data_IF_711913976375
#
_entry.id   IF_711913976375
#
_cell.length_a   1.000
_cell.length_b   1.000
_cell.length_c   1.000
_cell.angle_alpha   90.00
_cell.angle_beta   90.00
_cell.angle_gamma   90.00
#
_symmetry.space_group_name_H-M   'P 1'
#
loop_
_entity.id
_entity.type
_entity.pdbx_description
1 polymer ?
#
# COMPACT_ATOMS: atom_id res chain seq x y z
N UNK A 1 -12.81 -24.58 -6.38
CA UNK A 1 -12.09 -24.14 -5.00
C UNK A 1 -10.87 -23.46 -5.05
N UNK A 2 -10.94 -21.77 -4.49
CA UNK A 2 -10.24 -20.86 -4.66
C UNK A 2 -8.79 -21.25 -4.10
N UNK A 3 -7.78 -20.76 -4.77
CA UNK A 3 -6.33 -21.21 -4.09
C UNK A 3 -6.07 -20.75 -2.83
N UNK A 4 -6.63 -19.57 -2.38
CA UNK A 4 -6.72 -18.88 -1.24
C UNK A 4 -7.30 -19.51 -0.24
N UNK A 5 -8.58 -20.03 -0.42
CA UNK A 5 -9.31 -21.39 0.59
C UNK A 5 -8.53 -22.35 0.74
N UNK A 6 -7.57 -23.38 -0.51
CA UNK A 6 -6.70 -23.98 -0.16
C UNK A 6 -6.26 -24.13 0.90
N UNK A 7 -5.50 -23.32 0.56
CA UNK A 7 -4.13 -22.16 1.33
C UNK A 7 -4.39 -22.62 2.91
N UNK A 8 -5.63 -21.54 2.82
CA UNK A 8 -6.24 -21.71 4.91
C UNK A 8 -5.92 -23.16 5.34
N UNK A 9 -7.36 -23.47 4.34
CA UNK A 9 -7.71 -24.99 4.92
C UNK A 9 -6.26 -25.76 5.40
N UNK A 10 -5.56 -25.75 4.35
CA UNK A 10 -4.20 -26.62 4.76
C UNK A 10 -3.45 -26.09 6.04
N UNK A 11 -3.53 -24.60 6.07
CA UNK A 11 -2.96 -24.22 7.09
C UNK A 11 -3.46 -24.36 8.51
N UNK A 12 -4.73 -24.29 8.55
CA UNK A 12 -5.64 -24.96 10.06
C UNK A 12 -5.32 -26.37 10.44
N UNK A 13 -5.75 -27.06 9.03
CA UNK A 13 -5.40 -28.29 9.51
C UNK A 13 -3.89 -29.05 9.85
N UNK A 14 -2.93 -28.29 9.55
CA UNK A 14 -1.82 -27.93 10.27
C UNK A 14 -1.33 -27.79 11.14
N UNK A 15 -2.29 -27.06 11.65
CA UNK A 15 -2.10 -26.14 13.00
C UNK A 15 -2.68 -26.94 13.59
N UNK A 16 -3.44 -27.98 13.84
CA UNK A 16 -4.56 -28.61 14.35
C UNK A 16 -5.89 -27.96 14.56
N UNK A 17 -6.06 -26.89 14.15
CA UNK A 17 -7.15 -25.98 14.27
C UNK A 17 -8.61 -27.15 14.06
N UNK A 18 -9.48 -27.42 14.79
CA UNK A 18 -11.15 -27.94 13.94
C UNK A 18 -11.67 -26.95 13.18
N UNK A 19 -12.18 -27.03 11.97
CA UNK A 19 -12.47 -25.93 11.60
C UNK A 19 -13.69 -26.60 10.38
N UNK A 20 -14.92 -26.23 10.17
CA UNK A 20 -15.96 -26.53 8.90
C UNK A 20 -15.85 -26.75 7.89
N UNK A 21 -15.87 -27.72 6.71
CA UNK A 21 -15.67 -27.48 5.41
C UNK A 21 -16.26 -26.51 5.09
N UNK A 22 -15.64 -25.62 3.94
CA UNK A 22 -16.43 -25.10 2.97
C UNK A 22 -17.43 -25.48 1.72
N UNK A 23 -18.77 -24.95 1.73
CA UNK A 23 -19.46 -25.28 0.17
C UNK A 23 -18.41 -26.03 -0.84
N UNK A 24 -18.70 -26.73 -1.70
CA UNK A 24 -18.07 -27.11 -3.04
C UNK A 24 -18.41 -25.99 -4.02
N UNK A 25 -19.13 -25.05 -3.88
CA UNK A 25 -19.24 -24.03 -4.81
C UNK A 25 -18.27 -22.63 -4.41
N UNK A 26 -18.04 -22.75 -3.21
CA UNK A 26 -16.97 -21.35 -2.60
C UNK A 26 -16.20 -20.86 -3.51
N UNK A 27 -16.70 -19.64 -3.78
CA UNK A 27 -15.39 -18.62 -4.63
C UNK A 27 -14.68 -17.44 -3.92
N UNK A 28 -15.28 -17.21 -2.84
CA UNK A 28 -15.41 -16.25 -2.21
C UNK A 28 -13.85 -16.07 -1.60
N UNK A 29 -12.83 -15.63 -1.53
CA UNK A 29 -11.11 -15.30 -1.33
C UNK A 29 -11.60 -14.40 -0.03
N UNK A 30 -12.56 -13.23 0.10
CA UNK A 30 -12.24 -12.81 1.54
C UNK A 30 -12.20 -13.68 2.49
N UNK A 31 -11.36 -13.42 3.83
CA UNK A 31 -10.95 -14.05 4.75
C UNK A 31 -11.73 -13.57 5.73
N UNK A 32 -12.32 -12.31 6.01
CA UNK A 32 -13.98 -12.65 7.17
C UNK A 32 -14.78 -13.67 6.37
N UNK A 33 -14.91 -13.64 5.70
CA UNK A 33 -16.28 -14.71 5.41
C UNK A 33 -16.12 -16.32 5.51
N UNK A 34 -14.10 -16.24 4.73
CA UNK A 34 -13.87 -17.84 5.22
C UNK A 34 -13.73 -18.38 6.37
N UNK A 35 -13.24 -17.17 7.43
CA UNK A 35 -13.23 -17.71 8.64
C UNK A 35 -14.68 -17.47 9.93
N UNK A 36 -15.45 -17.04 8.95
CA UNK A 36 -17.03 -17.07 9.78
C UNK A 36 -17.76 -18.22 9.30
N UNK A 37 -17.06 -19.01 8.14
CA UNK A 37 -17.27 -20.51 8.04
C UNK A 37 -16.85 -21.22 8.90
N UNK A 38 -15.62 -21.38 8.71
CA UNK A 38 -15.10 -22.35 9.09
C UNK A 38 -14.17 -22.25 10.81
N UNK A 39 -14.10 -21.37 11.17
CA UNK A 39 -13.97 -21.15 12.56
C UNK A 39 -15.04 -20.33 13.37
N UNK A 40 -16.37 -20.65 12.79
CA UNK A 40 -17.50 -19.19 13.73
C UNK A 40 -17.08 -18.99 15.36
N UNK A 41 -16.77 -20.19 16.31
CA UNK A 41 -16.51 -19.62 17.26
C UNK A 41 -14.95 -19.36 17.72
N UNK A 42 -14.35 -19.04 16.91
CA UNK A 42 -12.68 -18.72 17.53
C UNK A 42 -12.79 -17.28 17.10
N UNK A 43 -14.15 -16.24 16.72
CA UNK A 43 -14.38 -15.65 15.71
C UNK A 43 -14.57 -14.08 16.97
N UNK A 44 -14.22 -12.93 17.10
CA UNK A 44 -14.57 -12.15 18.13
C UNK A 44 -15.15 -10.85 17.22
N UNK A 45 -16.23 -10.49 16.83
CA UNK A 45 -17.12 -9.43 16.04
C UNK A 45 -17.72 -8.63 16.94
N UNK A 46 -17.28 -7.60 16.80
CA UNK A 46 -18.00 -6.48 17.27
C UNK A 46 -18.42 -5.44 16.62
N UNK A 47 -19.73 -5.45 16.49
CA UNK A 47 -20.51 -4.69 16.29
C UNK A 47 -20.14 -3.56 16.72
N UNK A 48 -19.71 -2.02 16.46
CA UNK A 48 -18.88 -1.08 16.75
C UNK A 48 -18.98 -0.81 18.59
N UNK A 49 -18.95 -1.41 19.30
CA UNK A 49 -19.12 -1.77 20.60
C UNK A 49 -19.12 -0.27 20.87
N UNK A 50 -19.98 0.84 21.70
CA UNK A 50 -19.88 2.07 21.84
C UNK A 50 -19.45 1.73 23.53
N UNK A 51 -18.20 1.75 24.06
CA UNK A 51 -17.57 2.00 25.58
C UNK A 51 -18.07 3.34 26.18
N UNK A 52 -19.37 3.13 26.35
CA UNK A 52 -19.65 4.36 26.78
C UNK A 52 -19.34 4.45 28.60
N UNK A 53 -18.81 3.10 29.41
CA UNK A 53 -17.89 3.51 30.59
C UNK A 53 -16.94 2.15 30.57
N UNK A 54 -15.90 2.71 31.97
CA UNK A 54 -14.78 1.71 31.78
C UNK A 54 -15.26 0.13 31.86
N UNK A 55 -16.43 -0.07 32.65
CA UNK A 55 -16.51 -1.33 33.07
C UNK A 55 -17.17 -2.12 31.52
N UNK A 56 -17.55 -1.32 30.71
CA UNK A 56 -17.45 -2.46 29.54
C UNK A 56 -16.34 -3.24 28.78
N UNK A 57 -15.41 -2.78 29.48
CA UNK A 57 -14.37 -3.47 28.99
C UNK A 57 -13.71 -4.97 29.79
N UNK A 58 -14.66 -4.96 30.84
CA UNK A 58 -14.50 -6.15 31.07
C UNK A 58 -15.63 -7.01 30.40
N UNK A 59 -16.56 -6.77 29.73
CA UNK A 59 -17.29 -8.05 28.78
C UNK A 59 -16.69 -7.57 27.00
N UNK A 60 -15.71 -7.13 26.61
CA UNK A 60 -15.02 -6.62 25.61
C UNK A 60 -13.70 -8.07 25.90
N UNK A 61 -13.14 -7.68 27.15
CA UNK A 61 -12.14 -9.03 26.99
C UNK A 61 -12.76 -10.47 28.18
N UNK A 62 -13.73 -10.65 28.44
CA UNK A 62 -14.93 -11.95 28.02
C UNK A 62 -14.82 -12.17 26.83
N UNK A 63 -15.27 -11.23 26.00
CA UNK A 63 -15.98 -11.83 24.28
C UNK A 63 -14.29 -12.27 23.42
N UNK A 64 -13.41 -11.78 23.95
CA UNK A 64 -12.25 -12.47 23.64
C UNK A 64 -11.59 -13.37 23.90
N UNK A 65 -11.79 -13.64 25.47
CA UNK A 65 -11.32 -15.04 26.40
C UNK A 65 -12.28 -16.52 25.40
N UNK A 66 -13.88 -15.85 25.42
CA UNK A 66 -14.52 -16.96 24.47
C UNK A 66 -13.95 -17.42 23.54
N UNK A 67 -13.47 -16.96 22.02
CA UNK A 67 -13.27 -16.81 21.23
C UNK A 67 -11.32 -18.10 21.04
N UNK A 68 -10.89 -18.18 22.65
CA UNK A 68 -9.72 -18.88 23.21
C UNK A 68 -9.69 -20.75 23.21
N UNK A 69 -11.67 -20.36 23.24
CA UNK A 69 -12.03 -21.58 23.38
C UNK A 69 -11.45 -22.31 24.92
N UNK A 70 -10.91 -21.63 25.69
CA UNK A 70 -10.71 -21.71 26.94
C UNK A 70 -9.33 -21.72 27.21
N UNK A 71 -8.45 -21.48 26.14
CA UNK A 71 -7.03 -21.08 26.62
C UNK A 71 -6.71 -20.08 27.18
N UNK A 72 -7.66 -18.93 27.39
CA UNK A 72 -7.30 -17.83 28.33
C UNK A 72 -8.94 -17.67 29.05
N UNK A 73 -8.42 -18.16 30.18
CA UNK A 73 -9.61 -17.37 31.39
C UNK A 73 -9.26 -16.54 32.46
N UNK A 74 -9.65 -15.15 31.87
CA UNK A 74 -9.97 -14.09 33.32
C UNK A 74 -10.30 -14.14 34.43
N UNK A 75 -9.35 -14.57 35.51
CA UNK A 75 -9.83 -14.81 36.97
C UNK A 75 -10.07 -12.92 37.27
N UNK A 76 -11.35 -12.90 37.90
CA UNK A 76 -11.68 -11.65 38.84
C UNK A 76 -11.64 -10.42 37.83
N UNK A 77 -11.78 -9.68 36.81
CA UNK A 77 -11.66 -9.04 36.05
C UNK A 77 -12.19 -7.51 36.50
N UNK A 78 -11.81 -6.79 36.70
CA UNK A 78 -12.46 -5.26 36.41
C UNK A 78 -11.51 -3.98 36.18
N UNK A 79 -12.23 -2.80 36.23
CA UNK A 79 -11.50 -2.02 35.18
C UNK A 79 -11.62 -0.76 36.70
N UNK A 80 -11.10 0.19 36.38
CA UNK A 80 -10.67 1.76 36.96
C UNK A 80 -11.01 2.74 36.07
N UNK A 81 -11.62 3.60 35.77
CA UNK A 81 -11.80 4.54 35.17
C UNK A 81 -11.16 6.01 35.55
N UNK A 82 -10.08 6.81 34.99
CA UNK A 82 -9.83 8.33 35.66
C UNK A 82 -10.15 9.44 34.82
N UNK A 83 -10.01 10.56 35.71
CA UNK A 83 -11.16 11.64 35.38
C UNK A 83 -10.34 11.91 33.87
N UNK A 84 -9.23 11.99 33.42
CA UNK A 84 -8.10 11.84 32.39
C UNK A 84 -8.77 11.26 30.96
N UNK A 85 -9.38 10.40 31.03
CA UNK A 85 -9.85 9.20 30.30
C UNK A 85 -8.89 7.91 30.41
N UNK A 86 -7.92 7.88 31.11
CA UNK A 86 -7.47 6.63 31.39
C UNK A 86 -8.06 5.33 31.67
N UNK A 87 -7.85 4.36 31.11
CA UNK A 87 -9.00 3.25 31.43
C UNK A 87 -7.26 2.26 32.80
N UNK A 88 -7.76 1.24 33.57
CA UNK A 88 -6.89 0.28 34.18
C UNK A 88 -7.67 -0.56 34.18
N UNK A 89 -7.55 -1.52 32.96
CA UNK A 89 -8.61 -2.82 33.31
C UNK A 89 -7.23 -4.13 33.90
N UNK A 90 -7.58 -4.72 34.79
CA UNK A 90 -6.71 -5.55 36.07
C UNK A 90 -7.75 -7.10 35.72
N UNK A 91 -6.68 -8.08 35.29
CA UNK A 91 -7.63 -9.65 35.92
C UNK A 91 -6.23 -10.64 35.99
N UNK A 92 -6.67 -11.43 36.92
CA UNK A 92 -5.71 -12.36 37.28
C UNK A 92 -5.49 -13.78 36.26
N UNK A 93 -4.17 -14.31 35.92
CA UNK A 93 -4.13 -15.03 35.15
C UNK A 93 -2.62 -15.77 35.77
N UNK A 94 -2.79 -17.42 35.61
CA UNK A 94 -1.81 -17.98 36.13
C UNK A 94 -0.99 -17.51 37.50
N UNK A 95 -2.36 -17.25 38.21
CA UNK A 95 -1.94 -16.77 39.74
C UNK A 95 -1.18 -15.24 39.82
N UNK A 96 -1.22 -14.71 38.71
CA UNK A 96 -0.15 -13.19 38.41
C UNK A 96 -1.66 -11.98 38.15
N UNK A 97 -1.57 -10.89 38.86
CA UNK A 97 -2.43 -9.77 38.38
C UNK A 97 -1.79 -9.53 37.37
N UNK A 98 -2.43 -9.14 36.17
CA UNK A 98 -2.19 -8.46 34.98
C UNK A 98 -3.40 -7.19 34.70
N UNK A 99 -2.32 -6.30 34.37
CA UNK A 99 -2.71 -4.82 34.39
C UNK A 99 -2.81 -4.54 33.23
N UNK A 100 -3.92 -3.93 32.11
CA UNK A 100 -3.72 -3.36 31.23
C UNK A 100 -3.99 -1.81 31.42
N UNK A 101 -3.53 -0.63 31.21
CA UNK A 101 -3.24 0.85 31.22
C UNK A 101 -3.11 1.41 29.55
N UNK A 102 -4.07 2.15 29.71
CA UNK A 102 -4.29 2.81 28.27
C UNK A 102 -5.37 3.89 28.19
N UNK A 103 -5.50 4.62 27.49
CA UNK A 103 -6.09 5.63 27.44
C UNK A 103 -7.49 5.61 26.79
N UNK A 104 -8.76 5.98 26.85
CA UNK A 104 -10.23 5.90 26.35
C UNK A 104 -10.44 7.32 25.54
N UNK A 105 -9.89 7.31 23.95
CA UNK A 105 -10.61 7.75 23.04
C UNK A 105 -11.95 7.84 21.98
N UNK A 106 -12.97 8.85 22.11
CA UNK A 106 -14.28 8.23 21.72
C UNK A 106 -14.69 7.22 22.57
N UNK A 107 -15.73 6.86 21.81
CA UNK A 107 -16.56 6.17 22.39
C UNK A 107 -16.47 4.09 21.27
N UNK A 108 -15.47 4.18 20.59
CA UNK A 108 -15.36 2.66 20.71
C UNK A 108 -14.34 2.21 21.25
N UNK A 109 -13.87 0.77 21.02
CA UNK A 109 -12.91 -0.21 21.71
C UNK A 109 -11.55 0.44 21.16
N UNK A 110 -10.84 1.33 22.28
CA UNK A 110 -9.38 2.02 21.90
C UNK A 110 -8.55 0.92 21.21
N UNK A 111 -7.94 1.57 20.27
CA UNK A 111 -6.69 0.65 19.62
C UNK A 111 -6.19 0.05 20.71
N UNK A 112 -5.39 0.96 21.31
CA UNK A 112 -4.41 0.58 22.46
C UNK A 112 -4.63 -0.43 23.83
N UNK A 113 -6.32 -1.21 23.75
CA UNK A 113 -6.57 -2.17 24.49
C UNK A 113 -6.18 -3.39 23.43
N UNK A 114 -6.24 -3.39 22.21
CA UNK A 114 -6.15 -4.50 21.11
C UNK A 114 -4.46 -4.72 21.40
N UNK A 115 -3.61 -3.74 21.19
CA UNK A 115 -2.09 -3.44 21.27
C UNK A 115 -1.77 -4.10 22.68
N UNK A 116 -2.42 -3.93 24.18
CA UNK A 116 -1.56 -4.53 25.05
C UNK A 116 -2.55 -6.46 24.82
N UNK A 117 -3.54 -6.65 24.37
CA UNK A 117 -4.21 -8.16 24.81
C UNK A 117 -3.52 -8.71 23.84
N UNK A 118 -2.82 -8.03 22.54
CA UNK A 118 -1.96 -8.87 21.53
C UNK A 118 -0.82 -9.48 21.80
N UNK A 119 -0.28 -8.25 23.04
CA UNK A 119 0.89 -8.12 23.17
C UNK A 119 0.81 -9.39 24.91
N UNK A 120 -0.18 -9.55 25.09
CA UNK A 120 -0.77 -10.36 26.18
C UNK A 120 -0.41 -12.10 25.49
N UNK A 121 -1.16 -12.21 24.88
CA UNK A 121 -1.49 -13.51 23.95
C UNK A 121 -0.46 -14.14 23.85
N UNK A 122 0.36 -12.91 22.85
CA UNK A 122 2.01 -13.78 22.20
C UNK A 122 2.85 -13.84 23.46
N UNK A 123 2.65 -13.44 24.47
CA UNK A 123 3.05 -14.18 25.42
C UNK A 123 3.16 -14.84 26.81
N UNK A 124 1.57 -15.26 26.65
CA UNK A 124 1.19 -16.28 27.47
C UNK A 124 0.08 -16.84 27.39
N UNK A 125 0.31 -16.97 26.10
CA UNK A 125 -0.84 -17.91 25.04
C UNK A 125 -0.26 -18.45 23.56
N UNK A 126 -0.82 -19.86 23.59
CA UNK A 126 -0.61 -20.58 22.62
C UNK A 126 -0.59 -19.85 21.11
N UNK A 127 -1.61 -19.18 20.77
CA UNK A 127 -2.38 -18.44 19.86
C UNK A 127 -2.28 -16.78 20.15
N UNK A 128 -2.66 -16.14 19.19
CA UNK A 128 -3.22 -14.65 18.93
C UNK A 128 -3.84 -14.49 18.09
N UNK A 129 -4.54 -13.23 18.61
CA UNK A 129 -5.84 -12.26 17.32
C UNK A 129 -5.11 -11.95 16.18
N UNK A 130 -5.75 -12.32 14.45
CA UNK A 130 -5.61 -12.13 13.59
C UNK A 130 -6.82 -11.60 13.10
N UNK A 131 -6.35 -10.00 13.13
CA UNK A 131 -7.85 -9.43 12.94
C UNK A 131 -7.84 -9.37 10.91
N UNK A 132 -9.24 -10.17 10.74
CA UNK A 132 -9.58 -10.49 9.11
C UNK A 132 -10.39 -9.37 8.17
N UNK A 133 -10.74 -8.36 8.91
CA UNK A 133 -11.74 -7.18 8.88
C UNK A 133 -11.12 -5.99 8.58
N UNK A 134 -11.53 -5.08 7.25
CA UNK A 134 -11.02 -3.87 7.12
C UNK A 134 -11.86 -2.79 7.85
N UNK A 135 -13.25 -2.69 8.60
CA UNK A 135 -13.60 -1.64 9.12
C UNK A 135 -13.63 -2.08 11.07
N UNK A 136 -12.53 -2.72 11.25
CA UNK A 136 -11.76 -3.06 12.51
C UNK A 136 -13.22 -3.17 14.01
N UNK A 137 -13.62 -4.52 13.21
CA UNK A 137 -14.59 -5.53 14.49
C UNK A 137 -14.51 -6.89 14.43
N UNK A 138 -13.85 -7.50 13.11
CA UNK A 138 -13.52 -8.98 13.30
C UNK A 138 -12.27 -9.75 13.61
N UNK A 139 -11.85 -9.80 14.45
CA UNK A 139 -10.64 -10.57 15.12
C UNK A 139 -10.65 -12.01 15.58
N UNK A 140 -10.04 -12.63 14.92
CA UNK A 140 -10.20 -14.62 14.46
C UNK A 140 -8.70 -14.40 15.46
N UNK A 141 -8.70 -15.69 16.44
CA UNK A 141 -7.80 -15.98 17.65
C UNK A 141 -7.31 -17.57 16.73
N UNK A 142 -6.15 -17.51 16.94
CA UNK A 142 -5.45 -18.57 16.18
C UNK A 142 -4.33 -19.33 16.75
N UNK A 143 -3.82 -19.99 16.39
CA UNK A 143 -1.90 -20.36 16.92
C UNK A 143 -1.61 -19.66 16.50
N UNK A 144 -0.12 -19.31 17.05
CA UNK A 144 0.78 -18.31 16.20
C UNK A 144 1.73 -18.88 15.04
N UNK A 145 1.78 -19.97 14.74
CA UNK A 145 2.38 -20.01 13.49
C UNK A 145 1.17 -20.48 12.32
N UNK A 146 -0.19 -20.41 13.15
CA UNK A 146 -0.59 -20.41 11.61
C UNK A 146 -1.01 -18.71 10.83
N UNK A 147 -1.17 -17.49 12.18
CA UNK A 147 -1.38 -16.64 12.06
C UNK A 147 0.06 -16.03 11.14
N UNK A 148 0.84 -16.59 11.59
CA UNK A 148 2.73 -16.14 10.15
C UNK A 148 2.54 -16.81 9.21
N UNK A 149 1.82 -17.92 9.04
CA UNK A 149 1.96 -18.61 7.67
C UNK A 149 0.79 -18.02 6.63
N UNK A 150 -0.46 -17.73 7.38
CA UNK A 150 -1.61 -16.71 6.89
C UNK A 150 -1.14 -15.55 6.22
N UNK A 151 -0.68 -14.33 7.33
CA UNK A 151 0.02 -13.28 6.89
C UNK A 151 1.01 -13.63 5.83
N UNK A 152 1.94 -14.51 5.98
CA UNK A 152 2.82 -14.68 4.86
C UNK A 152 2.05 -15.04 3.20
N UNK A 153 1.16 -15.65 3.34
CA UNK A 153 0.47 -16.09 2.63
C UNK A 153 -0.91 -15.17 2.01
N UNK A 154 -1.00 -14.63 2.60
CA UNK A 154 -2.16 -13.10 2.13
C UNK A 154 -2.17 -12.08 2.68
N UNK A 155 -0.69 -11.26 3.35
CA UNK A 155 -0.53 -10.04 3.22
C UNK A 155 0.74 -9.56 2.91
N UNK A 156 1.75 -10.66 2.20
CA UNK A 156 3.15 -10.47 1.43
C UNK A 156 2.24 -10.86 0.02
N UNK A 157 1.82 -9.60 -0.40
CA UNK A 157 2.03 -9.93 -2.30
C UNK A 157 3.22 -9.99 -2.60
N UNK A 158 3.81 -10.89 -3.63
CA UNK A 158 4.83 -10.89 -4.06
C UNK A 158 5.41 -10.89 -5.38
N UNK A 159 4.49 -10.27 -5.71
CA UNK A 159 4.07 -9.60 -7.13
C UNK A 159 3.05 -8.62 -7.30
N UNK A 160 3.20 -7.81 -8.64
CA UNK A 160 2.20 -7.18 -8.71
C UNK A 160 0.50 -8.35 -8.92
N UNK A 161 1.22 -9.16 -10.46
CA UNK A 161 -0.03 -10.34 -10.25
C UNK A 161 -1.17 -10.30 -9.21
N UNK A 162 0.12 -10.81 -7.78
CA UNK A 162 -0.77 -11.33 -6.80
C UNK A 162 -1.96 -10.19 -6.33
N UNK A 163 -1.27 -8.72 -6.60
CA UNK A 163 -2.00 -8.20 -5.81
C UNK A 163 -2.91 -7.62 -6.55
N UNK A 164 -2.51 -7.64 -7.86
CA UNK A 164 -4.20 -7.74 -9.07
C UNK A 164 -4.99 -8.68 -8.43
N UNK A 165 -5.16 -10.02 -8.48
CA UNK A 165 -5.64 -11.11 -7.77
C UNK A 165 -6.53 -10.44 -6.62
N UNK A 166 -5.61 -9.90 -5.93
CA UNK A 166 -6.44 -9.71 -4.89
C UNK A 166 -7.44 -8.33 -4.75
N UNK A 167 -7.18 -7.36 -5.81
CA UNK A 167 -8.09 -6.00 -5.89
C UNK A 167 -9.40 -6.70 -6.56
N UNK A 168 -9.02 -7.76 -7.82
CA UNK A 168 -10.27 -8.00 -8.34
C UNK A 168 -10.82 -9.43 -8.21
N UNK A 169 -10.59 -9.98 -6.69
CA UNK A 169 -10.98 -10.40 -5.69
C UNK A 169 -12.63 -10.01 -4.84
N UNK A 170 -12.16 -8.34 -4.96
CA UNK A 170 -13.58 -7.67 -4.32
C UNK A 170 -12.62 -7.02 -2.74
N UNK A 171 -11.59 -6.43 -3.04
CA UNK A 171 -10.20 -5.99 -1.73
C UNK A 171 -11.41 -4.81 -2.00
N UNK A 172 -11.98 -4.90 -0.44
CA UNK A 172 -11.92 -2.90 -0.19
C UNK A 172 -11.10 -2.42 -0.11
N UNK A 173 -12.01 -0.70 -0.23
CA UNK A 173 -10.83 0.47 0.28
C UNK A 173 -9.50 0.31 1.38
N UNK A 174 -10.21 0.36 2.42
CA UNK A 174 -9.62 -0.64 3.55
C UNK A 174 -8.70 -1.59 3.90
N UNK A 175 -9.19 -2.51 3.21
CA UNK A 175 -7.68 -3.48 2.84
C UNK A 175 -7.07 -2.97 2.18
N UNK A 176 -6.99 -2.08 0.87
CA UNK A 176 -6.11 -1.54 0.29
C UNK A 176 -5.09 -0.89 1.10
N UNK A 177 -5.46 0.27 1.71
CA UNK A 177 -5.10 1.06 2.56
C UNK A 177 -4.04 0.55 3.69
N UNK A 178 -4.64 -0.65 4.08
CA UNK A 178 -3.75 -1.58 5.19
C UNK A 178 -2.29 -1.94 4.77
N UNK A 179 -2.97 -2.52 3.75
CA UNK A 179 -1.53 -3.32 3.11
C UNK A 179 -0.59 -2.09 2.15
N UNK A 180 -1.24 -1.02 1.95
CA UNK A 180 -0.08 0.14 0.94
C UNK A 180 1.01 0.04 1.72
N UNK A 181 0.77 0.35 3.37
CA UNK A 181 1.97 0.71 3.81
C UNK A 181 3.03 -0.38 4.24
N UNK A 182 2.60 -2.04 3.77
CA UNK A 182 3.13 -2.73 4.37
C UNK A 182 3.97 -3.49 2.92
N UNK A 183 3.73 -3.22 1.99
CA UNK A 183 4.37 -3.50 0.76
C UNK A 183 5.41 -3.09 0.68
N UNK A 184 6.47 -4.25 -0.21
CA UNK A 184 7.45 -3.71 -0.47
C UNK A 184 6.85 -2.60 -1.87
N UNK A 185 7.53 -1.58 -2.42
CA UNK A 185 7.25 -1.00 -3.14
C UNK A 185 7.02 -1.78 -4.82
N UNK A 186 7.59 -2.70 -4.86
CA UNK A 186 7.54 -2.87 -6.67
C UNK A 186 6.53 -3.53 -6.80
N UNK A 187 5.79 -4.30 -5.31
CA UNK A 187 4.38 -4.55 -5.75
C UNK A 187 3.71 -3.61 -6.67
N UNK A 188 3.00 -2.51 -5.83
CA UNK A 188 1.96 -1.51 -6.29
C UNK A 188 2.68 -0.62 -7.22
N UNK A 189 3.65 -0.23 -7.37
CA UNK A 189 4.50 0.22 -8.87
C UNK A 189 5.57 -0.67 -9.14
N UNK A 190 4.98 -1.83 -9.81
CA UNK A 190 5.83 -3.11 -10.57
C UNK A 190 4.70 -3.22 -11.57
N UNK A 191 5.15 -4.03 -12.41
CA UNK A 191 4.50 -4.77 -13.33
C UNK A 191 3.92 -6.34 -13.24
N UNK A 192 2.71 -6.37 -13.91
CA UNK A 192 2.38 -7.74 -14.07
C UNK A 192 3.74 -8.61 -15.11
N UNK A 193 2.79 -9.90 -15.24
CA UNK A 193 4.24 -10.86 -15.97
C UNK A 193 4.30 -10.41 -17.51
N UNK A 194 2.99 -9.97 -18.22
CA UNK A 194 2.01 -9.23 -19.38
C UNK A 194 3.29 -7.87 -19.83
N UNK A 195 3.51 -7.39 -18.45
CA UNK A 195 4.34 -5.84 -18.32
C UNK A 195 2.90 -4.87 -18.26
N UNK A 196 2.21 -4.98 -17.56
CA UNK A 196 1.15 -4.37 -17.05
C UNK A 196 1.03 -3.84 -16.04
N UNK A 197 1.10 -2.42 -16.03
CA UNK A 197 1.01 -2.24 -14.08
C UNK A 197 -0.43 -2.20 -13.46
N UNK A 198 -0.30 -2.08 -12.16
CA UNK A 198 -2.05 -2.88 -11.11
C UNK A 198 -3.24 -1.87 -12.13
N UNK A 199 -3.07 -0.90 -12.15
CA UNK A 199 -4.43 -0.21 -12.88
C UNK A 199 -4.61 -0.62 -14.36
N UNK A 200 -3.39 -0.37 -15.43
CA UNK A 200 -3.89 -0.57 -16.37
C UNK A 200 -4.47 -2.66 -16.81
N UNK A 201 -3.65 -2.92 -15.60
CA UNK A 201 -4.64 -4.78 -15.94
C UNK A 201 -5.81 -4.36 -15.32
N UNK A 202 -5.97 -3.72 -14.12
CA UNK A 202 -7.66 -3.66 -13.74
C UNK A 202 -8.78 -3.00 -14.86
N UNK A 203 -7.82 -2.37 -15.56
CA UNK A 203 -9.03 -1.50 -16.52
C UNK A 203 -9.19 -2.66 -17.80
N UNK A 204 -8.17 -3.28 -17.77
CA UNK A 204 -7.97 -4.37 -18.96
C UNK A 204 -8.83 -5.27 -18.80
N UNK A 205 -9.02 -6.35 -17.61
CA UNK A 205 -9.21 -6.91 -16.98
C UNK A 205 -11.03 -6.83 -16.99
N UNK A 206 -11.55 -5.59 -17.34
CA UNK A 206 -12.68 -5.24 -17.65
C UNK A 206 -13.76 -5.46 -16.10
N UNK A 207 -12.77 -4.92 -14.74
CA UNK A 207 -13.00 -4.61 -13.56
C UNK A 207 -14.42 -3.45 -13.36
N UNK A 208 -14.87 -3.21 -12.51
CA UNK A 208 -15.94 -1.85 -12.65
C UNK A 208 -15.46 -0.91 -11.74
N UNK A 209 -15.51 0.37 -12.51
CA UNK A 209 -14.97 1.59 -12.49
C UNK A 209 -14.62 1.51 -10.57
N UNK A 210 -15.26 1.19 -9.79
CA UNK A 210 -15.23 1.43 -8.69
C UNK A 210 -14.28 0.81 -8.05
N UNK A 211 -13.96 -0.47 -8.68
CA UNK A 211 -13.01 -1.74 -8.34
C UNK A 211 -11.45 -0.33 -8.72
N UNK A 212 -11.58 -0.17 -10.12
CA UNK A 212 -10.66 0.62 -9.98
C UNK A 212 -9.83 1.91 -9.27
N UNK A 213 -11.29 2.33 -9.08
CA UNK A 213 -11.09 3.98 -7.91
C UNK A 213 -10.62 3.92 -7.01
N UNK A 214 -10.65 2.65 -6.36
CA UNK A 214 -10.22 2.06 -5.11
C UNK A 214 -8.93 1.53 -4.91
N UNK A 215 -8.25 0.86 -6.08
CA UNK A 215 -7.19 1.03 -6.08
C UNK A 215 -6.33 2.12 -6.65
N UNK A 216 -6.88 3.06 -7.38
CA UNK A 216 -6.33 4.47 -7.79
C UNK A 216 -5.90 5.02 -6.86
N UNK A 217 -6.74 5.02 -6.04
CA UNK A 217 -6.89 5.80 -4.39
C UNK A 217 -6.10 5.50 -3.28
N UNK A 218 -5.87 4.03 -3.47
CA UNK A 218 -4.80 3.67 -2.56
C UNK A 218 -3.38 3.58 -2.82
N UNK A 219 -3.08 3.31 -4.28
CA UNK A 219 -1.78 3.17 -4.58
C UNK A 219 -1.00 4.28 -5.71
N UNK A 220 -2.06 5.12 -5.80
CA UNK A 220 -1.89 6.37 -6.30
C UNK A 220 -0.72 6.69 -7.28
N UNK A 221 -0.34 6.09 -8.47
CA UNK A 221 0.52 6.21 -9.32
C UNK A 221 -0.42 5.95 -10.39
N UNK A 222 -1.21 6.66 -11.33
CA UNK A 222 -1.25 6.40 -12.81
C UNK A 222 0.04 6.14 -13.66
N UNK A 223 0.68 4.84 -13.19
CA UNK A 223 2.22 4.33 -13.75
C UNK A 223 1.47 3.88 -14.64
N UNK A 224 2.16 3.96 -16.12
CA UNK A 224 1.62 3.44 -17.64
C UNK A 224 2.58 2.07 -17.43
N UNK A 225 1.58 1.28 -18.73
CA UNK A 225 2.27 -0.10 -18.34
C UNK A 225 3.58 -0.07 -19.21
N UNK A 226 4.34 -0.93 -19.55
CA UNK A 226 5.43 -1.04 -19.81
C UNK A 226 5.98 -1.27 -21.23
N UNK A 227 4.57 -0.49 -22.08
CA UNK A 227 4.50 -0.11 -23.44
C UNK A 227 4.29 1.26 -23.62
N UNK A 228 4.12 2.02 -22.43
CA UNK A 228 3.50 3.53 -22.37
C UNK A 228 1.76 3.57 -23.09
N UNK A 229 1.11 3.14 -22.25
CA UNK A 229 0.26 3.04 -22.46
C UNK A 229 0.02 3.49 -20.99
N UNK A 230 -1.02 4.58 -20.38
CA UNK A 230 -1.73 5.41 -19.14
C UNK A 230 -3.20 4.41 -18.92
N UNK A 231 -2.55 4.31 -17.73
CA UNK A 231 -4.46 3.47 -17.43
C UNK A 231 -5.63 4.84 -17.29
N UNK A 232 -5.14 5.84 -17.52
CA UNK A 232 -6.20 7.34 -17.56
C UNK A 232 -6.62 7.34 -19.23
N UNK A 233 -5.77 7.44 -19.70
CA UNK A 233 -5.95 7.14 -21.49
C UNK A 233 -7.04 5.65 -21.56
N UNK A 234 -6.04 4.58 -20.86
CA UNK A 234 -7.28 3.60 -21.09
C UNK A 234 -9.16 3.80 -20.05
N UNK A 235 -8.45 4.23 -19.46
CA UNK A 235 -10.04 4.82 -18.82
C UNK A 235 -10.76 5.15 -20.03
N UNK A 236 -10.35 6.53 -20.11
CA UNK A 236 -11.25 7.37 -21.09
C UNK A 236 -11.13 6.18 -22.63
N UNK A 237 -10.63 6.05 -23.23
CA UNK A 237 -10.87 4.71 -24.51
C UNK A 237 -11.63 3.96 -24.15
N UNK A 238 -12.00 3.13 -22.82
CA UNK A 238 -12.52 1.73 -22.81
C UNK A 238 -13.90 2.07 -21.78
N UNK A 239 -14.42 3.28 -21.09
CA UNK A 239 -15.05 3.89 -20.47
C UNK A 239 -15.69 5.05 -20.97
N UNK A 240 -15.05 5.58 -21.31
CA UNK A 240 -15.89 7.06 -22.06
C UNK A 240 -15.47 8.23 -20.83
N UNK A 241 -14.76 7.83 -19.79
CA UNK A 241 -14.84 8.96 -19.25
C UNK A 241 -13.05 9.31 -18.81
N UNK A 242 -12.73 10.49 -18.51
CA UNK A 242 -11.93 11.76 -18.64
C UNK A 242 -11.58 12.17 -17.33
N UNK A 243 -10.70 11.04 -16.66
CA UNK A 243 -10.11 12.03 -15.29
C UNK A 243 -8.99 12.49 -15.23
N UNK A 244 -8.70 13.41 -16.44
CA UNK A 244 -7.17 14.09 -16.10
C UNK A 244 -7.56 15.18 -15.83
N UNK A 245 -8.54 15.76 -15.96
CA UNK A 245 -8.93 17.55 -16.08
C UNK A 245 -9.14 17.56 -14.11
N UNK A 246 -10.18 16.40 -13.23
CA UNK A 246 -10.30 16.43 -11.92
C UNK A 246 -9.32 16.17 -11.44
N UNK A 247 -8.22 15.35 -11.91
CA UNK A 247 -7.07 14.76 -10.53
C UNK A 247 -5.62 16.13 -10.80
N UNK A 248 -5.82 16.26 -12.40
CA UNK A 248 -3.92 16.68 -12.89
C UNK A 248 -4.56 17.84 -12.98
N UNK A 249 -5.47 18.36 -13.80
CA UNK A 249 -6.04 19.99 -14.47
C UNK A 249 -5.81 20.16 -15.88
N UNK A 250 -4.99 20.87 -16.17
CA UNK A 250 -4.68 21.58 -17.33
C UNK A 250 -3.49 21.31 -18.04
N UNK A 251 -2.59 20.76 -16.97
CA UNK A 251 -1.28 21.07 -16.90
C UNK A 251 -0.35 22.23 -16.18
N UNK A 252 0.71 22.39 -16.24
CA UNK A 252 1.67 23.47 -15.69
C UNK A 252 2.50 24.31 -17.34
N UNK A 253 2.56 25.38 -17.13
CA UNK A 253 3.48 26.06 -18.00
C UNK A 253 4.86 25.88 -17.56
N UNK A 254 5.56 25.43 -18.49
CA UNK A 254 7.25 24.72 -18.43
C UNK A 254 8.10 26.31 -19.02
N UNK A 255 9.01 26.04 -18.37
CA UNK A 255 10.73 27.49 -18.90
C UNK A 255 11.15 26.07 -19.13
N UNK A 256 12.59 27.00 -20.45
CA UNK A 256 13.58 26.02 -20.21
C UNK A 256 14.77 25.99 -19.27
N UNK A 257 15.48 25.15 -19.42
CA UNK A 257 16.77 25.32 -18.04
C UNK A 257 17.58 26.45 -17.96
N UNK A 258 17.70 27.45 -18.72
CA UNK A 258 18.48 28.42 -18.50
C UNK A 258 17.54 29.17 -17.63
N UNK A 259 16.13 29.55 -18.30
CA UNK A 259 15.50 30.16 -18.09
C UNK A 259 14.89 29.93 -15.95
N UNK A 260 14.79 28.82 -16.17
CA UNK A 260 14.61 28.06 -14.67
C UNK A 260 15.57 28.32 -14.03
N UNK A 261 16.92 27.57 -14.19
CA UNK A 261 17.87 28.19 -13.58
C UNK A 261 18.65 29.51 -12.97
N UNK A 262 18.21 30.45 -13.98
CA UNK A 262 18.12 32.19 -13.55
C UNK A 262 17.22 32.61 -12.16
N UNK A 263 16.03 31.64 -12.32
CA UNK A 263 14.81 31.90 -11.32
C UNK A 263 15.69 31.14 -10.14
N UNK A 264 16.20 30.19 -10.37
CA UNK A 264 16.40 29.13 -9.34
C UNK A 264 17.41 30.38 -8.32
N UNK A 265 18.15 30.67 -8.71
CA UNK A 265 19.49 31.80 -8.67
C UNK A 265 19.03 33.01 -7.84
N UNK A 266 17.90 33.49 -8.23
CA UNK A 266 16.87 34.92 -7.34
C UNK A 266 16.42 34.15 -6.39
N UNK A 267 15.43 33.30 -6.51
CA UNK A 267 14.67 32.77 -5.39
C UNK A 267 15.87 32.60 -4.20
N UNK A 268 15.89 33.18 -3.01
CA UNK A 268 16.70 33.10 -1.61
C UNK A 268 16.04 32.08 -1.17
N UNK A 269 17.05 31.25 -0.95
CA UNK A 269 17.08 29.61 -0.65
C UNK A 269 16.84 29.17 0.64
N UNK A 270 15.23 28.49 1.09
CA UNK A 270 15.34 28.29 2.72
C UNK A 270 15.51 26.76 2.54
N UNK A 271 15.42 26.22 1.63
CA UNK A 271 15.74 24.66 1.15
C UNK A 271 16.23 24.16 0.26
N UNK A 272 17.52 24.58 0.03
CA UNK A 272 17.89 23.93 -1.42
C UNK A 272 18.57 22.60 -1.00
N UNK A 273 18.29 21.54 -1.62
CA UNK A 273 18.89 20.31 -1.31
C UNK A 273 20.48 19.95 -1.88
N UNK A 274 21.33 20.11 -1.45
CA UNK A 274 22.50 20.24 -2.04
C UNK A 274 22.86 18.60 -3.17
N UNK A 275 21.93 17.55 -2.49
CA UNK A 275 21.42 16.32 -2.99
C UNK A 275 21.08 16.28 -4.73
N UNK A 276 20.00 17.18 -5.15
CA UNK A 276 19.59 18.14 -6.16
C UNK A 276 20.33 18.82 -7.20
N UNK A 277 21.19 19.92 -6.77
CA UNK A 277 22.36 20.72 -7.60
C UNK A 277 23.18 19.87 -7.62
N UNK A 278 24.19 18.71 -7.12
CA UNK A 278 25.33 17.56 -7.46
C UNK A 278 24.35 17.27 -8.69
N UNK A 279 23.27 16.71 -8.91
CA UNK A 279 22.50 15.73 -10.21
C UNK A 279 22.48 16.56 -10.98
N UNK A 280 21.76 17.66 -10.57
CA UNK A 280 21.48 19.03 -12.26
C UNK A 280 22.70 19.86 -12.87
N UNK A 281 23.96 19.65 -11.71
CA UNK A 281 25.40 20.20 -12.27
C UNK A 281 25.71 19.39 -13.17
N UNK A 282 25.81 17.88 -13.46
CA UNK A 282 26.10 16.77 -13.58
C UNK A 282 25.45 16.59 -14.95
N UNK A 283 24.09 16.70 -15.09
CA UNK A 283 22.95 16.98 -16.32
C UNK A 283 23.51 18.10 -17.32
N UNK A 284 24.03 19.25 -16.80
CA UNK A 284 23.36 20.25 -17.34
C UNK A 284 23.49 20.69 -18.84
N UNK A 285 24.58 19.75 -19.75
CA UNK A 285 24.70 19.57 -21.02
C UNK A 285 23.15 19.35 -22.14
N UNK A 286 23.21 17.83 -20.83
CA UNK A 286 21.72 17.03 -20.96
C UNK A 286 20.08 17.82 -20.70
N UNK A 287 20.43 18.66 -19.97
CA UNK A 287 19.02 19.40 -19.43
C UNK A 287 18.52 20.31 -19.96
N UNK A 288 19.44 21.03 -21.30
CA UNK A 288 19.22 21.92 -22.46
C UNK A 288 18.11 22.45 -23.21
N UNK A 289 18.05 21.08 -23.57
CA UNK A 289 16.61 20.63 -24.54
C UNK A 289 15.57 20.40 -23.56
N UNK A 290 15.28 20.24 -22.24
CA UNK A 290 14.72 20.14 -21.44
C UNK A 290 13.42 21.12 -20.59
N UNK A 291 12.22 20.86 -20.58
CA UNK A 291 11.42 22.06 -19.99
C UNK A 291 11.27 21.82 -18.42
N UNK A 292 10.93 22.42 -17.36
CA UNK A 292 10.75 22.80 -16.01
C UNK A 292 9.35 23.46 -16.04
N UNK A 293 8.64 22.98 -14.73
CA UNK A 293 7.17 23.48 -14.70
C UNK A 293 7.84 25.40 -13.98
N UNK A 294 6.96 26.00 -14.53
CA UNK A 294 7.46 27.56 -14.40
C UNK A 294 7.30 27.68 -13.07
N UNK A 295 6.53 26.98 -12.08
CA UNK A 295 6.30 26.89 -10.70
C UNK A 295 7.51 26.52 -9.86
N UNK A 296 7.86 25.72 -10.42
CA UNK A 296 8.53 24.93 -9.15
C UNK A 296 10.04 25.65 -8.18
N UNK A 297 9.81 25.05 -7.35
CA UNK A 297 10.90 25.23 -6.21
C UNK A 297 11.89 23.76 -6.07
N UNK A 298 12.82 23.68 -5.95
CA UNK A 298 13.85 22.58 -5.60
C UNK A 298 13.42 21.86 -4.56
N UNK A 299 12.60 21.43 -4.40
CA UNK A 299 12.03 20.33 -3.67
C UNK A 299 12.12 18.52 -4.26
N UNK A 300 12.06 18.85 -5.16
CA UNK A 300 11.78 17.80 -6.40
C UNK A 300 12.40 18.44 -7.78
N UNK A 301 12.95 17.64 -8.44
CA UNK A 301 13.15 17.98 -9.91
C UNK A 301 12.16 17.40 -10.99
N UNK A 302 11.42 17.81 -11.75
CA UNK A 302 10.33 17.67 -12.41
C UNK A 302 10.80 18.34 -13.36
N UNK A 303 10.52 17.35 -14.87
CA UNK A 303 11.44 17.76 -16.24
C UNK A 303 10.49 16.96 -17.20
N UNK A 304 10.74 18.06 -18.37
CA UNK A 304 9.43 16.88 -19.59
C UNK A 304 10.09 17.84 -21.00
N UNK A 305 9.82 16.78 -22.16
CA UNK A 305 9.79 17.40 -23.40
C UNK A 305 9.15 18.79 -23.93
N UNK A 306 7.80 18.47 -23.35
CA UNK A 306 6.89 19.34 -23.82
C UNK A 306 6.53 20.50 -22.89
N UNK A 307 5.76 21.41 -24.10
CA UNK A 307 5.65 22.59 -23.42
C UNK A 307 4.64 22.76 -22.48
N UNK A 308 3.87 21.59 -21.80
CA UNK A 308 3.37 21.72 -20.75
C UNK A 308 3.95 20.93 -20.00
N UNK A 309 3.57 20.88 -18.77
CA UNK A 309 4.09 19.69 -17.81
C UNK A 309 2.60 19.47 -17.33
N UNK A 310 2.59 18.08 -17.52
CA UNK A 310 1.66 17.24 -17.11
C UNK A 310 2.36 15.74 -16.13
N UNK A 311 1.90 15.81 -15.33
CA UNK A 311 2.48 14.33 -14.31
C UNK A 311 1.62 13.71 -14.88
N UNK A 312 2.59 12.16 -15.14
CA UNK A 312 2.25 11.36 -15.69
C UNK A 312 1.78 11.19 -17.56
N UNK A 313 2.05 12.10 -18.19
CA UNK A 313 1.71 12.11 -19.59
C UNK A 313 3.21 12.30 -20.62
N UNK A 314 4.43 12.61 -19.86
CA UNK A 314 5.77 12.43 -20.62
C UNK A 314 6.38 13.38 -19.91
N UNK A 315 7.09 13.09 -18.45
CA UNK A 315 7.73 13.87 -17.44
C UNK A 315 9.00 12.57 -17.44
N UNK A 316 9.76 13.31 -15.73
CA UNK A 316 10.61 13.32 -15.59
C UNK A 316 10.71 13.61 -14.23
N UNK A 317 10.33 13.04 -12.83
CA UNK A 317 9.98 13.35 -11.42
C UNK A 317 11.15 13.34 -10.37
N UNK A 318 11.59 13.51 -10.01
CA UNK A 318 13.16 13.14 -8.60
C UNK A 318 12.76 13.50 -7.74
N UNK A 319 12.31 12.63 -6.54
CA UNK A 319 12.20 13.45 -4.85
C UNK A 319 13.40 12.56 -4.10
N UNK A 320 14.22 13.37 -2.97
CA UNK A 320 14.41 13.23 -2.04
C UNK A 320 14.13 12.87 -0.37
N UNK A 321 13.86 11.58 -0.08
CA UNK A 321 13.25 11.08 0.87
C UNK A 321 14.23 10.73 2.30
N UNK A 322 14.71 12.21 2.92
CA UNK A 322 15.38 12.11 3.80
C UNK A 322 15.29 10.98 4.88
N UNK A 323 14.55 10.34 5.50
CA UNK A 323 14.45 9.31 6.20
C UNK A 323 14.10 8.41 5.80
N UNK A 324 14.53 8.08 4.52
CA UNK A 324 14.65 6.87 3.98
C UNK A 324 16.28 6.87 3.60
N UNK A 325 17.08 8.24 3.51
CA UNK A 325 18.23 8.29 2.26
C UNK A 325 17.98 7.27 1.05
N UNK A 326 16.86 7.83 0.57
CA UNK A 326 16.52 7.49 -0.76
C UNK A 326 16.33 8.21 -1.72
N UNK A 327 16.84 8.20 -3.45
CA UNK A 327 15.75 8.99 -4.06
C UNK A 327 14.69 7.83 -5.08
N UNK A 328 13.61 8.74 -4.82
CA UNK A 328 12.30 8.21 -5.94
C UNK A 328 12.68 8.77 -7.25
N UNK A 329 12.51 8.17 -8.39
CA UNK A 329 12.30 8.47 -9.74
C UNK A 329 11.21 8.11 -10.28
N UNK A 330 10.89 8.80 -10.63
CA UNK A 330 9.38 8.00 -12.01
C UNK A 330 10.29 9.09 -13.15
N UNK A 331 9.97 7.86 -14.50
CA UNK A 331 10.47 8.31 -15.22
C UNK A 331 8.92 7.96 -16.51
N UNK A 332 8.71 8.62 -17.48
CA UNK A 332 7.58 8.21 -18.28
C UNK A 332 7.98 8.99 -19.71
N UNK A 333 7.44 8.01 -20.56
CA UNK A 333 6.97 8.47 -21.89
C UNK A 333 5.78 7.71 -22.78
N UNK A 334 5.12 8.38 -23.23
CA UNK A 334 4.10 7.78 -23.71
C UNK A 334 4.26 7.44 -24.94
N UNK A 335 3.34 7.07 -25.41
CA UNK A 335 3.36 6.28 -27.09
C UNK A 335 4.21 5.46 -27.49
N UNK A 336 3.98 4.82 -29.17
CA UNK A 336 4.52 3.75 -29.41
C UNK A 336 6.01 3.85 -29.47
N UNK A 337 6.79 3.38 -28.22
CA UNK A 337 8.44 3.34 -28.20
C UNK A 337 8.58 3.67 -26.72
N UNK A 338 7.49 4.05 -26.17
CA UNK A 338 7.40 4.69 -24.84
C UNK A 338 7.48 3.73 -23.71
N UNK A 339 7.59 4.11 -22.32
CA UNK A 339 7.61 3.25 -21.57
C UNK A 339 7.57 3.98 -19.85
N UNK A 340 7.68 3.40 -18.79
CA UNK A 340 7.47 4.12 -17.49
C UNK A 340 8.78 3.69 -16.66
N UNK A 341 9.01 4.24 -15.95
CA UNK A 341 10.46 3.41 -14.65
C UNK A 341 9.84 4.32 -13.62
N UNK A 342 9.53 3.24 -12.13
CA UNK A 342 9.59 4.01 -10.53
C UNK A 342 10.18 3.15 -10.41
N UNK A 343 11.54 3.90 -9.55
CA UNK A 343 12.84 3.46 -9.05
C UNK A 343 13.07 4.34 -6.86
N UNK A 344 13.00 3.12 -5.97
CA UNK A 344 13.60 3.51 -5.40
C UNK A 344 15.35 3.58 -5.21
N UNK A 345 16.13 4.46 -5.29
CA UNK A 345 17.53 4.38 -5.73
C UNK A 345 18.45 4.85 -4.15
N UNK A 346 19.01 4.01 -3.55
CA UNK A 346 20.33 4.62 -2.33
C UNK A 346 20.85 5.83 -2.42
N UNK A 347 20.74 6.53 -1.71
CA UNK A 347 21.16 8.03 -2.06
C UNK A 347 22.89 7.77 -2.19
N UNK A 348 23.64 6.89 -2.12
CA UNK A 348 24.57 6.16 -2.24
C UNK A 348 25.17 6.09 -3.76
N UNK A 349 23.75 5.78 -4.69
CA UNK A 349 23.90 5.36 -5.63
C UNK A 349 23.63 6.51 -6.94
N UNK A 350 23.54 7.46 -6.68
CA UNK A 350 23.28 9.04 -7.34
C UNK A 350 23.68 9.17 -8.45
N UNK A 351 24.98 7.91 -8.93
CA UNK A 351 24.99 7.75 -10.60
C UNK A 351 24.50 7.24 -11.32
N UNK A 352 23.53 5.93 -10.41
CA UNK A 352 22.41 5.99 -10.99
C UNK A 352 20.81 6.33 -11.63
N UNK A 353 20.66 7.53 -10.12
CA UNK A 353 20.16 8.68 -10.93
C UNK A 353 20.15 9.16 -12.12
N UNK A 354 21.35 9.90 -12.15
CA UNK A 354 22.13 10.20 -13.41
C UNK A 354 22.18 10.01 -14.24
N UNK A 355 22.46 8.92 -14.49
CA UNK A 355 22.03 8.11 -15.84
C UNK A 355 20.79 7.53 -15.99
N UNK A 356 19.99 7.72 -15.50
CA UNK A 356 18.61 7.50 -15.71
C UNK A 356 17.63 8.56 -16.59
N UNK A 357 18.16 10.03 -15.56
CA UNK A 357 17.81 10.58 -16.04
C UNK A 357 18.14 11.36 -17.70
N UNK A 358 19.85 11.36 -17.44
CA UNK A 358 20.46 11.42 -18.68
C UNK A 358 19.35 10.35 -19.79
N UNK A 359 19.07 9.43 -19.92
CA UNK A 359 18.60 8.47 -20.81
C UNK A 359 17.12 8.60 -21.02
N UNK A 360 16.31 9.50 -20.10
CA UNK A 360 15.30 10.56 -20.39
C UNK A 360 15.38 11.48 -20.94
N UNK A 361 16.58 12.50 -20.81
CA UNK A 361 16.29 13.47 -21.72
C UNK A 361 17.12 12.91 -23.09
N UNK A 362 17.92 12.23 -23.21
CA UNK A 362 18.00 11.49 -24.81
C UNK A 362 16.93 10.84 -25.17
N UNK A 363 15.83 10.76 -24.84
CA UNK A 363 14.45 9.23 -25.00
C UNK A 363 15.32 8.17 -25.50
N UNK A 364 16.44 7.77 -25.08
CA UNK A 364 17.02 5.86 -24.97
C UNK A 364 16.57 5.56 -23.97
N UNK A 365 15.59 5.39 -22.72
CA UNK A 365 15.11 5.12 -21.96
C UNK A 365 14.96 3.53 -22.29
N UNK A 366 13.87 3.61 -23.69
CA UNK A 366 13.27 2.68 -24.09
C UNK A 366 13.02 1.95 -25.27
N UNK A 367 14.47 1.65 -25.98
CA UNK A 367 14.59 0.69 -26.70
C UNK A 367 16.14 -0.04 -26.74
N UNK A 368 15.85 -1.46 -28.13
CA UNK A 368 16.82 -2.72 -28.21
C UNK A 368 15.93 -3.25 -29.33
N UNK A 369 16.61 -2.95 -30.89
CA UNK A 369 16.04 -3.86 -31.72
C UNK A 369 16.05 -5.93 -31.32
N UNK A 370 15.12 -6.33 -31.72
CA UNK A 370 14.77 -7.74 -32.24
C UNK A 370 15.57 -8.02 -33.31
N UNK A 371 15.85 -9.50 -32.85
CA UNK A 371 16.70 -10.27 -34.17
C UNK A 371 16.30 -10.07 -35.86
N UNK A 372 14.88 -9.44 -35.90
CA UNK A 372 14.27 -9.18 -37.04
C UNK A 372 14.78 -7.64 -37.53
N UNK A 373 15.21 -6.42 -36.97
CA UNK A 373 15.33 -5.15 -36.84
C UNK A 373 14.12 -4.16 -36.22
N UNK A 374 13.03 -5.18 -35.77
CA UNK A 374 12.28 -3.67 -34.88
C UNK A 374 12.82 -3.76 -33.23
N UNK A 375 12.49 -2.40 -32.91
CA UNK A 375 12.95 -2.22 -32.00
C UNK A 375 11.99 -2.44 -30.28
N UNK A 376 12.95 -2.49 -29.02
CA UNK A 376 12.18 -3.51 -28.12
C UNK A 376 12.66 -2.91 -26.61
N UNK A 377 12.44 -2.39 -25.32
CA UNK A 377 13.06 -1.45 -24.24
C UNK A 377 13.64 -2.51 -23.73
N UNK A 378 14.88 -2.23 -23.00
CA UNK A 378 16.19 -2.75 -22.74
C UNK A 378 15.98 -3.57 -21.10
N UNK A 379 16.04 -4.46 -20.84
CA UNK A 379 15.90 -5.40 -19.47
C UNK A 379 16.54 -4.43 -18.15
#
# INVERSE_FOLDING_TARGET
>A
MNSVVKDITAILKKAGVNFQSLPKDWDNANLEAIFHHMVPERICEFDAKCIGEAVHYVGVLAEFAQATLGEFVPGNPRTMGAVDGTVTLEFEHAGQTVRFKFKQEGHWVADAFYVQLRKFCKKHLSGNFLSVDTNVSTDVYLPHKAIAQIEKKTRSFASTDALLDFVLAGATDADLLRIRDRLPWQVPFGYTNSGESLLTALVKSGANMDTFMTAFHAFGCGLPNRYGESSLELVERLHGIDLIPGYYGDGRETMGYAEIREKWGERLWHNNKPEYMCIINELGADLASMRFPATENLFEVSLCHAPVFKSWVDAAELRYFGAGNVYILDLLTLGPGGGSLHREIPADQVDVVIDLLRRYCLRTLWVVPGRDGAWVPAE
#
